data_IF_079307683884
#
_entry.id   IF_079307683884
#
_cell.length_a   1.000
_cell.length_b   1.000
_cell.length_c   1.000
_cell.angle_alpha   90.00
_cell.angle_beta   90.00
_cell.angle_gamma   90.00
#
_symmetry.space_group_name_H-M   'P 1'
#
loop_
_entity.id
_entity.type
_entity.pdbx_description
1 polymer ?
#
# COMPACT_ATOMS: atom_id res chain seq x y z
N UNK A 1 11.09 -9.67 -30.83
CA UNK A 1 9.94 -9.23 -30.87
C UNK A 1 9.15 -9.83 -30.74
N UNK A 2 8.28 -9.46 -29.67
CA UNK A 2 6.96 -9.92 -28.69
C UNK A 2 6.19 -8.70 -29.20
N UNK A 3 5.37 -8.61 -29.77
CA UNK A 3 4.08 -7.87 -29.82
C UNK A 3 3.12 -8.30 -28.58
N UNK A 4 3.72 -7.59 -27.51
CA UNK A 4 3.08 -7.06 -25.99
C UNK A 4 1.96 -6.77 -26.75
N UNK A 5 0.56 -7.43 -26.67
CA UNK A 5 -0.77 -6.71 -26.43
C UNK A 5 -0.86 -5.72 -25.57
N UNK A 6 -0.76 -4.16 -26.24
CA UNK A 6 -1.82 -2.99 -25.53
C UNK A 6 -2.79 -3.61 -25.13
N UNK A 7 -2.72 -4.43 -24.03
CA UNK A 7 -4.30 -4.50 -23.37
C UNK A 7 -4.48 -3.00 -22.60
N UNK A 8 -4.95 -2.09 -23.61
CA UNK A 8 -5.61 -1.20 -22.50
C UNK A 8 -5.81 -1.19 -21.85
N UNK A 9 -5.20 -0.90 -20.75
CA UNK A 9 -5.58 -0.97 -19.51
C UNK A 9 -6.75 -0.08 -18.98
N UNK A 10 -7.44 -1.17 -17.93
CA UNK A 10 -8.88 -0.95 -17.61
C UNK A 10 -9.03 0.20 -16.83
N UNK A 11 -9.38 1.69 -17.46
CA UNK A 11 -9.52 2.53 -17.34
C UNK A 11 -10.47 2.80 -15.73
N UNK A 12 -10.00 3.23 -14.87
CA UNK A 12 -11.51 3.20 -13.90
C UNK A 12 -11.96 4.48 -13.87
N UNK A 13 -13.98 4.60 -14.40
CA UNK A 13 -14.36 5.59 -14.30
C UNK A 13 -14.84 5.50 -13.24
N UNK A 14 -15.32 6.79 -12.64
CA UNK A 14 -15.84 7.05 -11.72
C UNK A 14 -17.04 7.56 -11.84
N UNK A 15 -18.27 6.76 -11.08
CA UNK A 15 -19.49 7.18 -11.08
C UNK A 15 -20.20 7.10 -9.81
N UNK A 16 -21.48 8.43 -9.70
CA UNK A 16 -21.94 8.47 -8.84
C UNK A 16 -23.21 7.40 -8.93
N UNK A 17 -23.29 6.98 -7.48
CA UNK A 17 -24.01 5.10 -7.29
C UNK A 17 -25.41 5.75 -8.02
N UNK A 18 -26.51 6.85 -8.10
CA UNK A 18 -27.20 7.46 -8.77
C UNK A 18 -27.58 7.16 -10.59
N UNK A 19 -26.30 6.76 -10.67
CA UNK A 19 -26.46 6.51 -12.05
C UNK A 19 -25.18 5.98 -12.67
N UNK A 20 -24.79 5.19 -11.73
CA UNK A 20 -23.96 3.82 -11.41
C UNK A 20 -24.96 2.62 -12.67
N UNK A 21 -26.42 2.18 -11.99
CA UNK A 21 -26.72 1.28 -12.66
C UNK A 21 -27.41 1.11 -14.56
N UNK A 22 -27.67 2.37 -14.81
CA UNK A 22 -28.10 3.08 -15.86
C UNK A 22 -26.87 2.98 -16.78
N UNK A 23 -25.49 3.35 -16.45
CA UNK A 23 -24.14 2.88 -17.29
C UNK A 23 -23.96 2.19 -17.26
N UNK A 24 -23.78 1.13 -16.11
CA UNK A 24 -23.37 -0.35 -15.83
C UNK A 24 -24.37 -1.40 -16.89
N UNK A 25 -25.20 -0.78 -17.32
CA UNK A 25 -26.85 -1.67 -18.18
C UNK A 25 -26.61 -1.14 -19.57
N UNK A 26 -25.87 -0.02 -19.69
CA UNK A 26 -25.69 0.53 -20.62
C UNK A 26 -24.37 -0.78 -21.22
N UNK A 27 -23.72 -0.73 -20.70
CA UNK A 27 -22.50 -1.79 -21.33
C UNK A 27 -22.47 -3.12 -20.53
N UNK A 28 -23.94 -3.54 -20.61
CA UNK A 28 -24.18 -5.18 -20.85
C UNK A 28 -24.43 -5.76 -19.43
N UNK A 29 -24.47 -5.02 -18.40
CA UNK A 29 -24.68 -5.58 -16.70
C UNK A 29 -23.87 -5.65 -16.43
N UNK A 30 -23.82 -6.21 -14.65
CA UNK A 30 -22.38 -6.35 -14.22
C UNK A 30 -21.86 -7.36 -14.29
N UNK A 31 -20.98 -7.56 -14.45
CA UNK A 31 -20.15 -9.03 -14.79
C UNK A 31 -19.24 -9.38 -13.65
N UNK A 32 -18.94 -8.61 -12.98
CA UNK A 32 -17.75 -8.90 -11.67
C UNK A 32 -17.86 -7.51 -10.65
N UNK A 33 -18.14 -7.90 -9.27
CA UNK A 33 -18.26 -6.94 -8.15
C UNK A 33 -17.03 -7.22 -6.86
N UNK A 34 -16.35 -6.03 -7.03
CA UNK A 34 -15.66 -5.94 -5.48
C UNK A 34 -15.95 -4.74 -4.84
N UNK A 35 -15.78 -5.38 -3.81
CA UNK A 35 -16.91 -4.13 -2.10
C UNK A 35 -15.50 -4.83 -0.92
N UNK A 36 -15.16 -3.44 -0.18
CA UNK A 36 -14.10 -3.44 0.68
C UNK A 36 -14.24 -2.41 1.52
N UNK A 37 -14.87 -2.35 2.92
CA UNK A 37 -14.49 -1.13 3.96
C UNK A 37 -13.20 -0.58 3.83
N UNK A 38 -12.08 -1.54 3.28
CA UNK A 38 -10.77 -1.40 2.97
C UNK A 38 -10.76 -0.54 1.84
N UNK A 39 -10.34 0.42 1.45
CA UNK A 39 -10.65 1.12 0.25
C UNK A 39 -9.24 0.33 -0.71
N UNK A 40 -7.96 -0.15 -0.49
CA UNK A 40 -7.26 -0.78 -0.65
C UNK A 40 -7.35 -1.94 -1.43
N UNK A 41 -8.04 -3.04 -0.87
CA UNK A 41 -8.52 -3.86 -1.30
C UNK A 41 -9.19 -4.10 -2.52
N UNK A 42 -10.44 -3.06 -2.39
CA UNK A 42 -11.00 -3.54 -3.75
C UNK A 42 -9.80 -2.28 -4.83
N UNK A 43 -8.89 -1.74 -4.87
CA UNK A 43 -7.76 -1.29 -5.63
C UNK A 43 -6.81 -2.33 -5.99
N UNK A 44 -6.68 -3.11 -5.09
CA UNK A 44 -5.88 -4.48 -5.75
C UNK A 44 -6.47 -5.30 -6.21
N UNK A 45 -8.05 -5.77 -6.04
CA UNK A 45 -8.86 -6.32 -6.45
C UNK A 45 -8.84 -6.26 -8.03
N UNK A 46 -9.13 -5.20 -7.89
CA UNK A 46 -9.42 -4.67 -9.66
C UNK A 46 -8.11 -4.58 -10.50
N UNK A 47 -6.77 -4.13 -10.17
CA UNK A 47 -5.95 -4.89 -10.98
C UNK A 47 -5.32 -2.91 -11.19
N UNK A 48 -6.07 -2.17 -11.02
CA UNK A 48 -5.81 -0.74 -11.38
C UNK A 48 -4.41 -0.04 -11.60
N UNK A 49 -4.47 0.39 -12.38
CA UNK A 49 -2.56 1.65 -12.33
C UNK A 49 -3.42 2.70 -11.34
N UNK A 50 -2.07 3.10 -10.28
CA UNK A 50 -2.49 3.68 -9.37
C UNK A 50 -3.08 5.44 -9.77
N UNK A 51 -2.27 5.37 -10.86
CA UNK A 51 -2.72 7.16 -11.39
C UNK A 51 -4.32 6.88 -11.74
N UNK A 52 -4.75 5.69 -11.94
CA UNK A 52 -5.98 5.75 -12.43
C UNK A 52 -7.04 6.00 -10.58
N UNK A 53 -6.59 6.46 -9.62
CA UNK A 53 -7.47 6.73 -8.80
C UNK A 53 -7.07 8.25 -8.08
N UNK A 54 -8.50 8.65 -8.64
CA UNK A 54 -9.40 9.68 -7.66
C UNK A 54 -8.64 9.80 -6.15
N UNK A 55 -8.06 10.91 -5.83
CA UNK A 55 -7.59 10.80 -4.26
C UNK A 55 -8.57 11.63 -3.35
N UNK A 56 -9.87 12.01 -4.40
CA UNK A 56 -10.70 12.73 -3.27
C UNK A 56 -11.83 12.02 -3.13
N UNK A 57 -11.81 10.75 -3.53
CA UNK A 57 -12.83 9.81 -3.98
C UNK A 57 -12.53 8.21 -2.89
N UNK A 58 -13.50 7.59 -2.30
CA UNK A 58 -13.14 6.17 -1.86
C UNK A 58 -13.34 5.54 -2.90
N UNK A 59 -12.96 4.11 -3.27
CA UNK A 59 -13.22 3.27 -3.53
C UNK A 59 -13.67 2.19 -2.98
N UNK A 60 -14.90 1.90 -2.33
CA UNK A 60 -15.48 1.23 -1.74
C UNK A 60 -16.01 0.14 -2.20
N UNK A 61 -16.67 0.61 -3.66
CA UNK A 61 -16.82 -0.54 -4.61
C UNK A 61 -16.67 -0.44 -5.98
N UNK A 62 -16.16 -1.27 -6.82
CA UNK A 62 -16.03 -1.59 -8.35
C UNK A 62 -16.92 -2.25 -8.85
N UNK A 63 -16.99 -2.11 -9.88
CA UNK A 63 -17.72 -3.17 -10.80
C UNK A 63 -17.49 -2.83 -12.21
N UNK A 64 -17.17 -4.48 -12.66
CA UNK A 64 -17.21 -4.84 -13.87
C UNK A 64 -18.16 -5.12 -15.34
N UNK A 65 -18.32 -4.23 -15.89
CA UNK A 65 -19.71 -4.50 -16.88
C UNK A 65 -19.11 -5.84 -17.83
N UNK A 66 -20.01 -6.32 -18.25
CA UNK A 66 -20.06 -7.40 -19.40
C UNK A 66 -19.03 -6.79 -20.56
N UNK A 67 -19.00 -5.84 -20.92
CA UNK A 67 -18.11 -5.51 -22.14
C UNK A 67 -16.38 -5.07 -21.94
N UNK A 68 -16.47 -5.09 -20.63
CA UNK A 68 -15.25 -5.59 -19.67
C UNK A 68 -15.02 -3.86 -18.53
N UNK A 69 -16.01 -2.96 -19.48
CA UNK A 69 -15.47 -1.59 -18.53
C UNK A 69 -15.58 -1.70 -17.03
N UNK A 70 -15.02 -0.57 -16.41
CA UNK A 70 -14.18 -0.87 -14.88
C UNK A 70 -15.11 0.44 -14.08
N UNK A 71 -15.71 0.33 -13.17
CA UNK A 71 -16.53 1.72 -12.71
C UNK A 71 -16.03 1.50 -11.19
N UNK A 72 -15.71 2.52 -10.81
CA UNK A 72 -15.39 2.66 -9.48
C UNK A 72 -17.17 3.74 -9.02
N UNK A 73 -17.57 3.14 -7.85
CA UNK A 73 -18.93 3.87 -7.75
C UNK A 73 -18.78 4.57 -6.65
N UNK A 74 -19.35 5.85 -6.16
CA UNK A 74 -18.95 6.43 -5.94
C UNK A 74 -20.23 7.15 -4.54
N UNK A 75 -20.23 7.37 -3.38
CA UNK A 75 -21.14 7.66 -2.58
C UNK A 75 -21.66 6.57 -2.20
N UNK A 76 -21.38 5.76 -1.81
CA UNK A 76 -21.75 4.36 -1.23
C UNK A 76 -20.89 3.97 -0.23
N UNK A 77 -20.95 2.77 0.18
CA UNK A 77 -19.68 2.02 1.10
C UNK A 77 -20.27 0.72 1.46
N UNK A 78 -19.64 -0.68 1.79
CA UNK A 78 -19.51 -1.58 2.71
C UNK A 78 -19.50 -2.06 3.93
N UNK A 79 -19.89 -2.96 4.71
CA UNK A 79 -19.52 -3.21 6.05
C UNK A 79 -20.79 -2.86 6.96
N UNK A 80 -20.77 -2.88 8.47
CA UNK A 80 -21.35 -2.40 9.27
C UNK A 80 -21.63 -1.43 9.65
N UNK A 81 -23.37 -0.97 9.78
CA UNK A 81 -23.40 0.53 10.06
C UNK A 81 -23.34 1.41 9.28
N UNK A 82 -24.63 2.65 9.21
CA UNK A 82 -24.77 3.08 8.44
C UNK A 82 -25.39 3.10 6.98
N UNK A 83 -25.77 4.26 6.31
CA UNK A 83 -26.59 4.30 5.55
C UNK A 83 -26.03 4.11 4.16
N UNK A 84 -25.09 3.89 3.95
CA UNK A 84 -24.03 3.84 2.76
C UNK A 84 -24.29 2.37 2.33
N UNK A 85 -23.79 0.91 3.23
CA UNK A 85 -24.38 -0.40 2.86
C UNK A 85 -26.17 -0.42 2.33
N UNK A 86 -26.62 0.24 2.72
CA UNK A 86 -28.13 0.30 2.14
C UNK A 86 -28.25 1.04 0.87
N UNK A 87 -27.10 2.06 0.27
CA UNK A 87 -27.04 2.49 -0.64
C UNK A 87 -26.24 1.28 -1.76
N UNK A 88 -25.59 0.76 -1.72
CA UNK A 88 -24.99 0.08 -2.19
C UNK A 88 -25.94 -1.62 -2.18
N UNK A 89 -26.60 -2.11 -1.27
CA UNK A 89 -27.66 -2.99 -1.72
C UNK A 89 -28.42 -2.33 -2.38
N UNK A 90 -28.99 -1.38 -2.53
CA UNK A 90 -30.35 -1.01 -3.34
C UNK A 90 -29.44 -0.70 -4.97
N UNK A 91 -27.99 -0.46 -5.12
CA UNK A 91 -27.77 -0.14 -6.29
C UNK A 91 -27.36 -1.80 -6.74
N UNK A 92 -27.11 -2.74 -6.06
CA UNK A 92 -26.60 -3.88 -6.14
C UNK A 92 -28.36 -4.31 -6.90
N UNK A 93 -29.39 -4.64 -6.48
CA UNK A 93 -30.75 -4.80 -6.77
C UNK A 93 -31.37 -4.06 -7.89
N UNK A 94 -30.79 -2.66 -7.87
CA UNK A 94 -31.29 -1.67 -9.54
C UNK A 94 -30.27 -2.87 -10.47
N UNK A 95 -28.81 -3.18 -10.13
CA UNK A 95 -28.40 -4.36 -11.25
C UNK A 95 -29.00 -5.59 -11.41
N UNK A 96 -30.02 -5.96 -10.90
CA UNK A 96 -30.72 -6.88 -10.66
C UNK A 96 -30.11 -8.32 -9.73
N UNK A 97 -29.33 -7.84 -9.21
CA UNK A 97 -28.86 -9.06 -8.36
C UNK A 97 -30.23 -9.43 -7.29
N UNK A 98 -29.73 -11.13 -7.24
CA UNK A 98 -30.78 -11.76 -6.08
C UNK A 98 -30.53 -10.95 -4.71
N UNK A 99 -31.40 -10.72 -4.03
CA UNK A 99 -31.61 -9.71 -2.62
C UNK A 99 -30.69 -10.64 -1.43
N UNK A 100 -30.73 -12.12 -1.63
CA UNK A 100 -29.66 -12.77 -0.53
C UNK A 100 -28.02 -12.02 -1.07
N UNK A 101 -27.75 -12.50 -2.15
CA UNK A 101 -26.31 -11.97 -2.67
C UNK A 101 -25.97 -10.50 -2.56
N UNK A 102 -26.99 -9.26 -3.23
CA UNK A 102 -26.73 -8.28 -3.03
C UNK A 102 -26.71 -8.11 -1.31
N UNK A 103 -26.96 -8.38 -0.55
CA UNK A 103 -27.29 -8.02 1.40
C UNK A 103 -26.47 -8.62 1.78
N UNK A 104 -25.52 -10.03 1.00
CA UNK A 104 -24.54 -10.37 1.61
C UNK A 104 -22.89 -9.31 1.10
N UNK A 105 -22.80 -8.66 0.00
CA UNK A 105 -22.13 -7.69 -0.24
C UNK A 105 -22.05 -6.67 0.17
N UNK A 106 -23.15 -6.22 0.42
CA UNK A 106 -23.32 -4.81 0.92
C UNK A 106 -23.00 -4.62 2.42
N UNK A 107 -23.33 -6.06 2.94
CA UNK A 107 -22.75 -5.98 4.49
C UNK A 107 -21.63 -7.12 4.83
N UNK A 108 -21.18 -7.13 4.13
CA UNK A 108 -19.56 -7.59 4.07
C UNK A 108 -18.46 -7.09 4.43
N UNK A 109 -17.39 -7.10 5.24
CA UNK A 109 -16.18 -6.74 5.04
C UNK A 109 -15.84 -6.64 3.52
N UNK A 110 -15.65 -7.26 3.12
CA UNK A 110 -15.06 -7.97 1.54
C UNK A 110 -15.89 -8.70 1.27
N UNK A 111 -15.83 -8.30 -0.49
CA UNK A 111 -16.64 -9.59 -1.27
C UNK A 111 -15.75 -9.27 -2.55
N UNK A 112 -15.61 -10.04 -3.11
CA UNK A 112 -15.35 -10.34 -4.75
C UNK A 112 -15.88 -11.43 -5.49
N UNK A 113 -16.99 -11.09 -6.36
CA UNK A 113 -17.90 -12.02 -7.03
C UNK A 113 -18.03 -11.68 -8.17
N UNK A 114 -17.79 -12.83 -8.64
CA UNK A 114 -17.76 -13.20 -10.48
C UNK A 114 -19.32 -13.54 -10.82
N UNK A 115 -20.08 -12.71 -11.55
CA UNK A 115 -21.43 -13.40 -12.09
C UNK A 115 -21.69 -14.70 -12.76
N UNK A 116 -20.48 -14.84 -13.61
CA UNK A 116 -20.41 -15.65 -14.56
C UNK A 116 -20.37 -17.09 -13.56
N UNK A 117 -19.88 -16.82 -12.60
CA UNK A 117 -19.20 -18.48 -11.96
C UNK A 117 -19.78 -17.48 -10.15
N UNK A 118 -21.06 -17.68 -9.23
CA UNK A 118 -20.95 -17.13 -8.75
C UNK A 118 -20.90 -18.00 -7.97
N UNK A 119 -20.89 -19.62 -7.91
CA UNK A 119 -20.08 -20.40 -6.94
C UNK A 119 -18.59 -20.05 -6.72
N UNK A 120 -18.04 -19.18 -7.46
CA UNK A 120 -16.46 -18.80 -6.75
C UNK A 120 -16.65 -17.51 -6.27
N UNK A 121 -17.63 -16.92 -5.22
CA UNK A 121 -18.08 -15.87 -4.69
C UNK A 121 -17.48 -15.60 -3.62
N UNK A 122 -16.57 -14.74 -3.59
CA UNK A 122 -15.83 -14.38 -2.20
C UNK A 122 -16.44 -13.49 -1.14
N UNK A 123 -16.76 -13.95 0.23
CA UNK A 123 -17.50 -13.24 0.99
C UNK A 123 -16.46 -13.42 2.33
N UNK A 124 -16.27 -12.28 2.67
CA UNK A 124 -16.02 -12.32 4.40
C UNK A 124 -16.55 -11.16 5.13
N UNK A 125 -16.47 -11.44 6.24
CA UNK A 125 -16.80 -10.32 7.43
C UNK A 125 -15.95 -10.09 8.34
N UNK A 126 -14.46 -10.86 8.03
CA UNK A 126 -13.32 -11.02 8.40
C UNK A 126 -12.47 -9.57 7.95
N UNK A 127 -12.04 -9.11 9.03
CA UNK A 127 -10.99 -8.04 8.34
C UNK A 127 -9.86 -8.19 7.66
N UNK A 128 -8.63 -7.11 7.23
CA UNK A 128 -8.86 -6.98 5.42
C UNK A 128 -7.28 -8.32 5.36
N UNK A 129 -7.51 -8.65 3.69
CA UNK A 129 -7.15 -9.69 3.21
C UNK A 129 -5.79 -9.42 2.34
N UNK A 130 -4.81 -8.37 2.45
CA UNK A 130 -4.06 -7.61 1.74
C UNK A 130 -3.25 -7.12 2.69
N UNK A 131 -3.27 -6.83 3.53
CA UNK A 131 -2.60 -6.00 4.16
C UNK A 131 -1.11 -4.98 3.43
N UNK A 132 -1.54 -4.23 1.92
CA UNK A 132 -0.61 -3.70 1.11
C UNK A 132 -1.21 -2.02 1.19
N UNK A 133 -0.13 -1.17 1.24
CA UNK A 133 -0.55 0.23 1.10
C UNK A 133 -0.84 0.15 -0.37
N UNK A 134 -1.40 1.55 -0.52
CA UNK A 134 -2.21 1.83 -2.15
C UNK A 134 -0.80 3.03 -2.53
N UNK A 135 0.07 2.89 -3.49
CA UNK A 135 0.75 3.87 -4.58
C UNK A 135 -0.30 4.87 -4.06
N UNK A 136 -0.20 6.16 -4.33
CA UNK A 136 -0.26 7.79 -4.57
C UNK A 136 0.75 8.60 -5.88
N UNK A 137 -0.04 8.95 -6.84
CA UNK A 137 1.00 9.33 -8.01
C UNK A 137 1.12 10.71 -7.10
N UNK A 138 2.37 11.11 -7.40
CA UNK A 138 2.78 12.51 -7.09
C UNK A 138 3.53 13.36 -8.56
N UNK A 139 3.46 14.04 -8.57
CA UNK A 139 4.42 15.12 -9.68
C UNK A 139 5.57 15.28 -9.10
N UNK A 140 7.06 15.09 -9.70
CA UNK A 140 8.26 15.77 -9.04
C UNK A 140 8.75 16.32 -10.49
N UNK A 141 9.65 16.93 -10.41
CA UNK A 141 10.64 17.77 -11.28
C UNK A 141 11.04 16.72 -12.57
N UNK A 142 10.88 15.45 -12.30
CA UNK A 142 11.29 14.73 -13.55
C UNK A 142 10.23 13.63 -13.70
N UNK A 143 9.00 13.89 -13.64
CA UNK A 143 7.77 13.39 -14.05
C UNK A 143 6.80 13.05 -12.73
N UNK A 144 5.82 12.15 -12.94
CA UNK A 144 5.38 11.87 -12.04
C UNK A 144 5.85 10.60 -11.59
N UNK A 145 5.79 10.28 -10.08
CA UNK A 145 5.87 9.60 -9.32
C UNK A 145 4.97 8.25 -8.42
N UNK A 146 5.06 6.90 -8.52
CA UNK A 146 3.94 6.40 -7.21
C UNK A 146 4.86 6.46 -5.84
N UNK A 147 4.32 6.21 -5.11
CA UNK A 147 4.79 6.91 -3.60
C UNK A 147 4.19 6.04 -2.74
N UNK A 148 4.81 5.21 -1.90
CA UNK A 148 4.50 4.37 -0.99
C UNK A 148 5.75 4.63 0.15
N UNK A 149 5.12 5.32 1.63
CA UNK A 149 5.00 5.83 2.26
C UNK A 149 5.13 4.53 3.64
N UNK A 150 6.14 4.48 4.29
CA UNK A 150 6.36 3.84 6.05
C UNK A 150 6.83 4.18 7.40
N UNK A 151 6.02 4.57 8.12
CA UNK A 151 6.83 4.93 9.32
C UNK A 151 6.94 3.44 10.42
N UNK A 152 7.96 4.22 10.91
CA UNK A 152 8.34 3.26 11.47
C UNK A 152 7.56 2.04 12.90
N UNK A 153 6.52 2.69 12.61
CA UNK A 153 5.45 1.66 13.30
C UNK A 153 5.04 0.81 12.32
N UNK A 154 4.82 0.73 11.04
CA UNK A 154 4.08 0.28 9.82
C UNK A 154 5.64 -0.60 9.79
N UNK A 155 6.54 -0.66 9.95
CA UNK A 155 7.23 -1.45 10.24
C UNK A 155 7.85 -2.88 11.08
N UNK A 156 7.40 -2.37 12.24
CA UNK A 156 7.06 -3.34 13.75
C UNK A 156 6.16 -3.96 13.94
N UNK A 157 4.64 -3.01 13.60
CA UNK A 157 3.77 -3.25 14.39
C UNK A 157 3.18 -4.83 12.99
N UNK A 158 3.01 -5.43 13.90
CA UNK A 158 1.53 -6.16 12.91
C UNK A 158 0.34 -5.58 13.07
N UNK A 159 -0.39 -5.48 12.04
CA UNK A 159 -1.51 -4.51 12.03
C UNK A 159 -2.44 -5.00 12.54
N UNK A 160 -2.48 -6.70 13.00
CA UNK A 160 -4.07 -7.25 13.64
C UNK A 160 -3.68 -7.95 14.86
N UNK A 161 -4.12 -8.27 15.82
CA UNK A 161 -4.49 -8.92 17.37
C UNK A 161 -4.07 -10.65 16.83
N UNK A 162 -3.67 -11.58 17.07
CA UNK A 162 -3.72 -12.97 17.01
C UNK A 162 -5.31 -13.12 16.42
N UNK A 163 -5.34 -13.96 15.40
CA UNK A 163 -7.12 -14.20 14.93
C UNK A 163 -7.58 -14.96 15.36
N UNK A 164 -7.97 -15.39 16.55
CA UNK A 164 -8.45 -16.70 16.89
C UNK A 164 -8.69 -17.94 16.31
N UNK A 165 -9.07 -18.87 17.02
CA UNK A 165 -8.91 -20.02 16.67
C UNK A 165 -10.14 -20.24 15.30
N UNK A 166 -11.44 -19.62 16.00
CA UNK A 166 -12.41 -19.62 15.47
C UNK A 166 -12.13 -18.87 13.90
N UNK A 167 -11.41 -17.82 13.91
CA UNK A 167 -11.33 -16.30 12.87
C UNK A 167 -10.36 -17.83 11.37
N UNK A 168 -9.26 -18.32 12.37
CA UNK A 168 -8.38 -19.13 11.78
C UNK A 168 -8.99 -20.33 10.58
N UNK A 169 -10.48 -21.04 11.72
CA UNK A 169 -10.97 -22.02 10.61
C UNK A 169 -11.82 -21.62 10.14
N UNK A 170 -12.85 -20.57 9.90
CA UNK A 170 -13.32 -19.96 8.96
C UNK A 170 -12.38 -19.52 7.63
N UNK A 171 -11.15 -18.91 7.76
CA UNK A 171 -9.64 -18.73 6.90
C UNK A 171 -9.49 -20.08 6.34
N UNK A 172 -9.78 -21.11 6.66
CA UNK A 172 -9.11 -22.20 6.18
C UNK A 172 -10.19 -23.26 5.52
N UNK A 173 -11.42 -22.90 5.73
CA UNK A 173 -12.53 -23.44 5.07
C UNK A 173 -13.16 -22.75 3.74
N UNK A 174 -12.85 -21.44 3.63
CA UNK A 174 -12.94 -20.63 2.75
C UNK A 174 -11.42 -20.21 1.38
N UNK A 175 -10.44 -20.72 2.38
CA UNK A 175 -9.04 -20.55 1.76
C UNK A 175 -8.37 -19.54 1.31
N UNK A 176 -8.76 -18.56 2.20
CA UNK A 176 -8.77 -17.52 1.21
C UNK A 176 -7.84 -15.86 1.61
N UNK A 177 -7.21 -16.55 2.86
CA UNK A 177 -5.83 -15.30 3.21
C UNK A 177 -4.89 -15.53 2.11
N UNK A 178 -4.17 -14.64 1.01
CA UNK A 178 -3.28 -14.67 0.38
C UNK A 178 -1.90 -13.92 1.31
N UNK A 179 -2.49 -13.33 2.08
CA UNK A 179 -1.62 -12.22 2.79
C UNK A 179 -1.12 -12.24 4.31
N UNK A 180 0.14 -13.13 4.81
CA UNK A 180 -0.46 -13.61 6.24
C UNK A 180 -0.59 -12.16 7.28
N UNK A 181 -1.56 -12.66 8.02
CA UNK A 181 -2.57 -11.69 9.09
C UNK A 181 -1.37 -11.91 9.89
N UNK A 182 -0.05 -12.10 10.03
CA UNK A 182 0.82 -11.72 11.26
C UNK A 182 1.99 -11.04 10.22
N UNK A 183 2.15 -10.54 9.50
CA UNK A 183 3.14 -10.03 9.01
C UNK A 183 3.04 -8.07 8.44
N UNK A 184 3.86 -7.67 9.13
CA UNK A 184 3.96 -6.26 9.11
C UNK A 184 3.18 -5.36 7.69
N UNK A 185 2.98 -4.06 7.21
CA UNK A 185 2.72 -3.63 6.04
C UNK A 185 3.87 -3.62 4.76
N UNK A 186 5.05 -3.19 5.67
CA UNK A 186 5.90 -3.17 5.34
C UNK A 186 6.26 -4.58 4.36
N UNK A 187 6.44 -6.15 5.36
CA UNK A 187 6.93 -6.68 4.91
C UNK A 187 5.75 -7.47 3.63
N UNK A 188 4.52 -7.25 3.75
CA UNK A 188 3.70 -7.46 2.47
C UNK A 188 3.81 -6.72 1.43
N UNK A 189 4.07 -5.69 1.60
CA UNK A 189 4.61 -4.38 0.50
C UNK A 189 6.01 -5.23 -0.36
N UNK A 190 6.98 -5.47 0.48
CA UNK A 190 8.44 -6.16 -0.14
C UNK A 190 7.83 -7.71 -0.79
N UNK A 191 6.92 -8.29 0.01
CA UNK A 191 6.77 -9.37 -0.56
C UNK A 191 5.74 -9.38 -2.53
N UNK A 192 5.14 -8.21 -2.15
CA UNK A 192 4.28 -8.00 -3.92
C UNK A 192 5.74 -7.44 -4.43
N UNK A 193 6.83 -7.02 -4.11
CA UNK A 193 7.83 -6.06 -5.18
C UNK A 193 8.39 -7.48 -5.34
N UNK A 194 9.12 -8.25 -4.97
CA UNK A 194 9.76 -9.61 -5.36
C UNK A 194 8.97 -11.05 -5.81
N UNK A 195 7.62 -10.64 -5.84
CA UNK A 195 6.60 -11.56 -6.33
C UNK A 195 6.51 -10.97 -8.28
N UNK A 196 6.97 -12.90 -8.59
CA UNK A 196 6.71 -12.86 -9.83
C UNK A 196 5.36 -12.63 -10.60
N UNK A 197 4.29 -12.52 -10.06
CA UNK A 197 2.97 -12.11 -10.24
C UNK A 197 2.61 -10.07 -10.23
N UNK A 198 3.62 -9.75 -9.61
CA UNK A 198 3.57 -8.08 -9.46
C UNK A 198 2.81 -7.31 -10.69
N UNK A 199 1.94 -6.53 -10.55
CA UNK A 199 1.65 -5.87 -11.48
C UNK A 199 2.80 -4.95 -12.21
N UNK A 200 2.69 -4.94 -13.96
CA UNK A 200 3.54 -4.32 -15.08
C UNK A 200 4.00 -3.05 -14.27
N UNK A 201 3.33 -2.01 -13.60
CA UNK A 201 3.77 -0.79 -13.09
C UNK A 201 4.98 -1.01 -11.74
N UNK A 202 5.16 -2.32 -11.17
CA UNK A 202 6.16 -2.72 -10.66
C UNK A 202 6.93 -2.74 -11.11
N UNK A 203 7.50 -3.06 -12.45
CA UNK A 203 8.60 -3.98 -13.17
C UNK A 203 9.34 -2.60 -13.05
N UNK A 204 10.95 -3.16 -13.01
CA UNK A 204 12.06 -2.39 -13.13
C UNK A 204 13.09 -2.55 -12.40
N UNK A 205 14.24 -2.26 -12.42
CA UNK A 205 15.48 -2.61 -11.80
C UNK A 205 15.23 -1.64 -10.29
N UNK A 206 15.33 -2.24 -9.42
CA UNK A 206 15.70 -1.57 -8.12
C UNK A 206 16.79 -1.33 -7.26
N UNK A 207 16.36 0.30 -7.30
CA UNK A 207 17.27 0.89 -6.39
C UNK A 207 17.37 1.25 -5.16
N UNK A 208 18.21 1.34 -3.91
CA UNK A 208 18.15 2.10 -2.85
C UNK A 208 18.79 3.07 -2.58
N UNK A 209 18.76 3.55 -1.56
CA UNK A 209 19.22 5.02 -1.18
C UNK A 209 18.79 5.14 0.46
N UNK A 210 19.98 5.67 0.73
CA UNK A 210 19.85 5.49 2.55
C UNK A 210 20.24 6.93 2.58
N UNK A 211 19.69 7.72 3.03
CA UNK A 211 20.09 9.44 3.50
C UNK A 211 21.02 9.52 4.96
N UNK A 212 21.11 10.31 4.75
CA UNK A 212 22.30 10.66 6.46
C UNK A 212 21.08 11.57 6.66
N UNK A 213 20.80 12.47 6.23
CA UNK A 213 20.00 13.88 6.57
C UNK A 213 18.61 13.89 5.94
N UNK A 214 17.75 14.27 6.73
CA UNK A 214 16.21 14.85 6.11
C UNK A 214 16.43 15.70 4.91
N UNK A 215 16.70 17.17 5.46
CA UNK A 215 17.15 18.05 3.90
C UNK A 215 17.38 16.80 2.44
N UNK A 216 18.33 16.00 2.53
CA UNK A 216 18.98 15.14 1.68
C UNK A 216 17.68 14.57 1.16
N UNK A 217 16.87 14.31 2.24
CA UNK A 217 15.66 13.31 1.28
C UNK A 217 14.44 13.94 0.58
N UNK A 218 14.34 15.22 1.61
CA UNK A 218 13.61 16.40 0.86
C UNK A 218 14.23 16.60 -0.61
N UNK A 219 15.60 17.05 -0.49
CA UNK A 219 16.03 17.67 -1.98
C UNK A 219 15.93 16.11 -2.93
N UNK A 220 15.46 14.98 -2.59
CA UNK A 220 15.32 13.82 -3.57
C UNK A 220 13.94 13.43 -3.36
N UNK A 221 13.06 14.14 -3.24
CA UNK A 221 11.61 14.21 -3.06
C UNK A 221 10.73 13.75 -2.03
N UNK A 222 11.30 13.23 -0.80
CA UNK A 222 10.58 13.17 0.37
C UNK A 222 9.63 14.14 0.49
N UNK A 223 8.76 14.28 0.99
CA UNK A 223 7.38 15.05 1.37
C UNK A 223 6.84 14.28 2.66
N UNK A 224 6.80 15.27 3.88
CA UNK A 224 6.99 14.71 5.42
C UNK A 224 5.69 15.41 5.47
N UNK A 225 4.64 14.92 6.07
CA UNK A 225 3.61 15.86 6.43
C UNK A 225 3.78 17.13 7.55
N UNK A 226 3.52 18.03 7.91
CA UNK A 226 3.92 19.03 8.74
C UNK A 226 4.27 18.67 9.89
N UNK A 227 3.17 17.78 10.58
CA UNK A 227 3.35 17.21 11.70
C UNK A 227 4.47 16.47 12.30
N UNK A 228 5.08 15.76 11.51
CA UNK A 228 6.33 14.80 11.67
C UNK A 228 7.05 15.73 11.65
N UNK A 229 7.53 17.11 11.14
CA UNK A 229 8.63 17.94 11.09
C UNK A 229 8.83 18.27 12.79
N UNK A 230 7.74 17.95 13.96
CA UNK A 230 8.00 18.19 15.09
C UNK A 230 8.59 17.35 15.94
N UNK A 231 8.65 16.08 15.15
CA UNK A 231 9.45 14.69 15.67
C UNK A 231 10.77 15.28 15.73
N UNK A 232 11.70 15.89 17.03
CA UNK A 232 12.80 15.88 17.43
C UNK A 232 13.31 14.55 17.34
N UNK A 233 14.13 14.12 16.31
CA UNK A 233 14.60 12.90 16.66
C UNK A 233 14.81 13.20 15.14
N UNK A 234 16.74 12.74 14.97
CA UNK A 234 16.74 12.16 13.03
C UNK A 234 16.55 10.74 12.99
N UNK A 235 16.03 10.89 11.71
CA UNK A 235 15.31 10.03 11.07
C UNK A 235 16.62 9.90 10.10
N UNK A 236 16.65 8.53 9.63
CA UNK A 236 17.12 8.14 8.42
C UNK A 236 16.45 7.44 7.47
N UNK A 237 15.96 8.57 6.39
CA UNK A 237 14.93 7.82 5.24
C UNK A 237 15.57 7.09 4.35
N UNK A 238 14.83 5.54 4.40
CA UNK A 238 15.51 4.97 3.10
C UNK A 238 14.37 5.38 2.21
N UNK A 239 14.71 5.28 0.86
CA UNK A 239 14.53 4.82 -0.59
C UNK A 239 14.67 4.32 -1.18
N UNK A 240 13.30 3.31 -1.81
CA UNK A 240 13.58 2.44 -3.07
C UNK A 240 13.06 2.58 -3.82
N UNK A 241 13.80 2.67 -4.94
CA UNK A 241 13.00 3.01 -6.33
C UNK A 241 13.01 1.73 -7.27
N UNK A 242 11.47 1.20 -7.88
CA UNK A 242 11.43 0.21 -8.72
C UNK A 242 10.54 0.51 -9.61
N UNK A 243 10.77 0.36 -11.17
CA UNK A 243 10.28 0.85 -11.75
C UNK A 243 9.57 2.90 -11.89
N UNK A 244 7.84 3.08 -11.68
CA UNK A 244 8.04 4.35 -11.54
C UNK A 244 7.44 4.33 -9.92
N UNK A 245 7.86 2.94 -8.71
CA UNK A 245 7.05 3.28 -7.96
C UNK A 245 9.06 3.67 -6.81
N UNK A 246 7.90 4.61 -5.98
CA UNK A 246 8.91 4.68 -4.65
C UNK A 246 8.76 4.38 -3.47
N UNK A 247 9.55 3.57 -2.41
CA UNK A 247 9.30 3.10 -1.02
C UNK A 247 9.87 3.78 -0.23
N UNK A 248 8.80 4.80 0.52
CA UNK A 248 10.35 5.55 1.28
C UNK A 248 9.82 4.78 2.44
N UNK A 249 10.74 4.38 3.60
CA UNK A 249 10.82 4.21 4.73
C UNK A 249 11.22 5.20 5.75
N UNK A 250 10.81 5.69 6.74
CA UNK A 250 10.85 6.58 7.87
C UNK A 250 11.13 5.63 9.08
N UNK A 251 12.22 5.76 10.22
CA UNK A 251 12.07 5.38 11.32
C UNK A 251 12.79 6.49 12.37
N UNK A 252 12.40 6.27 13.33
CA UNK A 252 12.86 7.59 14.44
C UNK A 252 14.43 6.98 14.77
N UNK A 253 15.94 7.75 14.71
CA UNK A 253 16.87 7.42 15.58
C UNK A 253 16.69 7.16 16.81
N UNK A 254 16.15 7.96 17.68
CA UNK A 254 15.88 7.56 18.90
C UNK A 254 14.83 7.60 19.47
N UNK A 255 14.16 7.05 19.76
CA UNK A 255 12.93 6.81 20.89
C UNK A 255 13.28 7.56 22.25
N UNK A 256 13.29 8.05 23.22
CA UNK A 256 13.89 9.15 24.08
C UNK A 256 14.66 8.00 25.20
N UNK A 257 13.95 6.54 25.14
CA UNK A 257 13.72 5.35 25.85
C UNK A 257 15.32 4.74 25.74
N UNK A 258 16.38 5.30 24.65
CA UNK A 258 17.49 4.93 24.28
C UNK A 258 18.34 5.38 24.68
N UNK A 259 18.10 6.64 25.31
CA UNK A 259 19.21 7.57 25.81
C UNK A 259 20.05 7.15 27.33
N UNK A 260 18.36 6.63 27.94
CA UNK A 260 18.65 5.76 29.28
C UNK A 260 19.34 4.43 29.62
N UNK A 261 19.98 4.23 28.43
CA UNK A 261 20.55 2.84 28.14
C UNK A 261 21.54 2.82 27.76
N UNK A 262 22.38 3.82 27.32
CA UNK A 262 23.60 3.93 26.82
C UNK A 262 24.21 3.40 25.76
N UNK A 263 23.04 3.18 24.76
CA UNK A 263 23.26 2.48 23.66
C UNK A 263 23.59 3.21 22.60
N UNK A 264 24.29 4.58 22.60
CA UNK A 264 24.53 5.39 21.53
C UNK A 264 25.68 4.71 20.34
N UNK A 265 25.17 5.04 19.32
CA UNK A 265 25.34 4.44 18.33
C UNK A 265 25.30 3.40 17.50
N UNK A 266 24.04 2.51 18.07
CA UNK A 266 23.18 1.16 17.34
C UNK A 266 22.25 2.04 16.96
N UNK A 267 22.06 1.07 14.87
CA UNK A 267 21.10 1.35 15.00
C UNK A 267 20.04 0.88 15.37
N UNK A 268 18.46 1.36 15.37
CA UNK A 268 17.02 0.74 16.21
C UNK A 268 16.68 -0.57 15.53
N UNK A 269 16.29 -1.14 16.62
CA UNK A 269 15.99 -2.52 15.91
C UNK A 269 14.47 -2.54 14.61
N UNK A 270 14.15 -1.19 14.58
CA UNK A 270 13.13 -1.18 13.75
C UNK A 270 14.16 -0.84 12.35
N UNK A 271 15.22 0.13 12.65
CA UNK A 271 16.19 0.27 11.39
C UNK A 271 17.00 -0.81 10.83
N UNK A 272 17.28 -2.01 11.97
CA UNK A 272 17.68 -3.00 11.19
C UNK A 272 16.67 -3.81 10.28
N UNK A 273 15.38 -3.99 10.89
CA UNK A 273 14.63 -4.69 10.02
C UNK A 273 14.36 -4.41 8.99
N UNK A 274 14.15 -2.88 8.94
CA UNK A 274 13.91 -2.40 7.83
C UNK A 274 15.19 -2.57 6.35
N UNK A 275 16.81 -2.30 6.86
CA UNK A 275 17.69 -2.67 6.25
C UNK A 275 17.84 -4.36 5.55
N UNK A 276 17.48 -5.07 6.57
CA UNK A 276 17.60 -6.41 5.68
C UNK A 276 16.05 -6.75 4.88
N UNK A 277 14.88 -6.41 5.26
CA UNK A 277 13.98 -6.30 4.22
C UNK A 277 15.30 -5.68 2.73
N UNK A 278 15.05 -4.52 3.13
CA UNK A 278 15.82 -4.54 1.50
C UNK A 278 16.87 -4.66 1.20
N UNK A 279 17.41 -5.74 1.89
CA UNK A 279 18.87 -6.63 1.47
C UNK A 279 19.98 -5.61 1.92
N UNK A 280 19.73 -5.08 2.84
CA UNK A 280 20.94 -4.30 3.00
C UNK A 280 21.46 -4.78 4.23
N UNK A 281 23.05 -5.39 4.53
CA UNK A 281 23.65 -6.01 5.11
C UNK A 281 23.25 -4.77 6.44
N UNK A 282 23.05 -4.93 7.97
CA UNK A 282 22.87 -3.57 8.70
C UNK A 282 24.46 -3.53 9.21
N UNK A 283 25.47 -4.69 9.16
CA UNK A 283 26.62 -3.88 9.82
C UNK A 283 27.44 -3.06 8.58
N UNK A 284 27.01 -3.07 7.86
CA UNK A 284 27.76 -2.48 6.52
C UNK A 284 27.54 -1.08 6.55
N UNK A 285 26.40 -0.87 7.16
CA UNK A 285 25.74 0.68 7.40
C UNK A 285 26.16 1.30 8.38
N UNK A 286 26.50 0.29 9.71
CA UNK A 286 26.93 0.52 10.72
C UNK A 286 28.48 0.96 10.97
N UNK A 287 29.25 0.42 9.55
CA UNK A 287 30.39 0.98 9.51
C UNK A 287 30.79 1.74 8.70
N UNK A 288 29.66 1.88 7.96
CA UNK A 288 29.88 3.47 7.05
C UNK A 288 29.49 4.73 8.37
N UNK A 289 28.99 4.31 8.74
CA UNK A 289 28.45 5.26 10.39
C UNK A 289 29.79 5.69 11.49
N UNK A 290 30.50 4.66 11.00
CA UNK A 290 31.63 4.35 11.80
C UNK A 290 32.51 5.14 11.18
N UNK A 291 32.95 5.07 9.82
CA UNK A 291 33.84 5.43 8.93
C UNK A 291 33.62 7.26 8.96
N UNK A 292 32.60 7.70 8.65
CA UNK A 292 32.06 8.47 8.04
C UNK A 292 32.15 10.16 9.66
N UNK A 293 32.53 9.20 10.57
CA UNK A 293 32.96 10.06 11.76
C UNK A 293 31.45 10.82 12.28
N UNK A 294 30.49 10.13 11.99
CA UNK A 294 29.16 10.71 12.79
C UNK A 294 28.78 10.46 14.10
N UNK A 295 29.75 9.67 14.78
CA UNK A 295 29.77 9.88 16.59
C UNK A 295 30.41 11.26 16.70
N UNK A 296 30.86 12.00 16.36
CA UNK A 296 31.67 13.34 16.60
C UNK A 296 29.70 14.36 15.95
N UNK A 297 29.03 13.97 15.95
CA UNK A 297 27.87 14.90 15.86
C UNK A 297 26.18 14.87 16.53
N UNK A 298 26.88 14.49 17.69
CA UNK A 298 26.40 14.88 18.80
C UNK A 298 27.10 15.93 19.56
N UNK A 299 27.50 16.65 19.34
CA UNK A 299 27.44 18.43 19.92
C UNK A 299 27.81 19.29 19.56
N UNK A 300 28.55 19.40 18.04
CA UNK A 300 28.98 20.91 17.82
C UNK A 300 28.68 21.04 16.22
N UNK A 301 28.27 22.29 16.15
CA UNK A 301 28.44 23.19 15.05
C UNK A 301 29.66 23.21 14.54
N UNK A 302 29.48 22.47 13.28
CA UNK A 302 31.43 22.91 12.54
C UNK A 302 30.48 22.98 11.19
N UNK A 303 31.03 24.25 10.73
CA UNK A 303 30.80 24.85 9.49
C UNK A 303 31.79 24.01 8.13
N UNK A 304 31.35 23.43 7.05
CA UNK A 304 32.67 23.51 5.91
C UNK A 304 33.32 22.40 5.28
N UNK A 305 32.32 20.73 5.82
CA UNK A 305 32.72 20.23 4.88
C UNK A 305 31.18 19.40 4.03
N UNK A 306 31.75 19.50 2.85
CA UNK A 306 30.41 18.40 1.83
C UNK A 306 30.90 17.69 1.69
N UNK A 307 30.01 17.00 2.80
CA UNK A 307 29.86 15.26 2.83
C UNK A 307 28.62 14.76 2.07
N UNK A 308 29.27 13.64 1.42
CA UNK A 308 27.90 12.83 0.43
C UNK A 308 26.72 12.30 1.27
N UNK A 309 25.58 12.74 0.97
CA UNK A 309 24.15 13.42 1.77
C UNK A 309 23.45 11.62 1.83
N UNK A 310 23.94 10.29 0.48
CA UNK A 310 23.37 9.54 0.79
C UNK A 310 24.30 8.57 -0.28
N UNK A 311 23.70 7.36 0.29
CA UNK A 311 24.80 6.28 -0.03
C UNK A 311 23.51 5.10 -0.97
N UNK A 312 24.21 5.58 -2.18
CA UNK A 312 23.47 3.89 -3.06
C UNK A 312 23.68 2.94 -3.16
N UNK A 313 22.79 1.89 -2.81
CA UNK A 313 22.53 0.77 -3.22
C UNK A 313 22.42 0.07 -4.74
N UNK A 314 22.95 -0.74 -5.20
CA UNK A 314 22.09 -1.61 -6.19
C UNK A 314 22.39 -3.07 -6.04
N UNK A 315 20.65 -3.49 -6.12
CA UNK A 315 20.90 -4.72 -6.19
C UNK A 315 20.23 -5.42 -7.34
N UNK A 316 21.17 -6.52 -7.55
CA UNK A 316 21.15 -7.00 -8.97
C UNK A 316 19.67 -8.02 -8.25
N UNK A 317 19.08 -8.65 -9.24
CA UNK A 317 17.74 -9.17 -8.87
C UNK A 317 18.18 -10.54 -8.86
#
# INVERSE_FOLDING_TARGET
MSEHLKTTEPTLTYVPWQQAAERIRAHGGAARIWASNAPADVFWFTGSHPMALDRDQRLDVAIRAQDGTLYAVTGISVGYNGDGPGWTRRLLLELGLAEDLAQRIAYSRVSAVDLENPAGALHTSLWPHFNLPVPHAYETVHGTVLRVTFDGDDVLKQDHPELTEEDRLEASHNGFYPAPHNTSRLRSWMGLLDSPQRPWWLEGTRTIELHTTYESAEEHGLVVPEKQHEVKGAVYPMRMSQGQVQTWVTWPLFPSEYYDRGEVGRLPAVAREALVLFGINPNQVQRLDSATGMVDVMLHKVAGFKRRNFYRFAIEP
#
